data_IF_365665498673
#
_entry.id   IF_365665498673
#
_cell.length_a   1.000
_cell.length_b   1.000
_cell.length_c   1.000
_cell.angle_alpha   90.00
_cell.angle_beta   90.00
_cell.angle_gamma   90.00
#
_symmetry.space_group_name_H-M   'P 1'
#
loop_
_entity.id
_entity.type
_entity.pdbx_description
1 polymer ?
#
# COMPACT_ATOMS: atom_id res chain seq x y z
N UNK A 1 -17.84 34.45 42.31
CA UNK A 1 -16.49 35.25 43.08
C UNK A 1 -16.54 34.58 44.15
N UNK A 2 -14.59 34.83 44.72
CA UNK A 2 -13.95 34.41 45.53
C UNK A 2 -13.87 33.02 45.59
N UNK A 3 -12.72 32.20 46.09
CA UNK A 3 -11.27 33.16 46.76
C UNK A 3 -9.93 32.42 46.09
N UNK A 4 -8.74 32.70 45.39
CA UNK A 4 -7.89 31.78 45.05
C UNK A 4 -6.56 33.24 45.87
N UNK A 5 -5.94 32.15 47.01
CA UNK A 5 -5.15 33.62 47.37
C UNK A 5 -3.87 33.66 46.68
N UNK A 6 -3.23 34.60 46.36
CA UNK A 6 -2.39 35.25 45.64
C UNK A 6 -0.85 35.46 45.55
N UNK A 7 -0.88 34.39 46.43
CA UNK A 7 0.79 34.62 47.30
C UNK A 7 1.99 33.99 46.94
N UNK A 8 1.35 32.67 46.06
CA UNK A 8 2.57 32.17 45.89
C UNK A 8 2.88 32.13 44.45
N UNK A 9 2.03 32.66 43.14
CA UNK A 9 2.53 32.44 41.97
C UNK A 9 3.32 33.62 41.75
N UNK A 10 4.03 34.01 42.40
CA UNK A 10 5.05 35.29 41.94
C UNK A 10 6.89 34.81 41.99
N UNK A 11 6.83 33.23 42.10
CA UNK A 11 8.55 32.33 42.59
C UNK A 11 8.89 30.85 41.63
N UNK A 12 7.60 31.14 40.10
CA UNK A 12 8.08 29.63 39.05
C UNK A 12 7.80 30.54 38.21
N UNK A 13 8.18 31.28 37.36
CA UNK A 13 8.06 31.55 36.00
C UNK A 13 9.31 31.21 35.36
N UNK A 14 10.42 29.99 35.25
CA UNK A 14 11.17 29.45 34.35
C UNK A 14 11.14 27.87 34.36
N UNK A 15 10.26 26.89 34.40
CA UNK A 15 10.54 26.08 33.54
C UNK A 15 9.66 25.80 32.38
N UNK A 16 10.35 25.35 31.35
CA UNK A 16 9.66 24.37 30.07
C UNK A 16 8.65 24.95 29.75
N UNK A 17 8.52 25.53 28.53
CA UNK A 17 8.99 25.28 27.09
C UNK A 17 8.83 23.64 26.86
N UNK A 18 7.72 23.40 26.17
CA UNK A 18 7.38 21.95 25.67
C UNK A 18 6.27 21.04 26.66
N UNK A 19 5.08 21.16 26.63
CA UNK A 19 4.20 20.15 26.32
C UNK A 19 2.57 21.30 25.56
N UNK A 20 3.15 20.97 24.18
CA UNK A 20 2.27 20.91 23.21
C UNK A 20 2.15 19.25 22.45
N UNK A 21 1.43 18.67 22.81
CA UNK A 21 1.57 17.63 21.36
C UNK A 21 0.56 18.07 20.24
N UNK A 22 1.11 18.88 19.76
CA UNK A 22 0.25 19.36 18.23
C UNK A 22 1.00 18.57 17.57
N UNK A 23 0.77 17.00 17.20
CA UNK A 23 1.02 16.97 15.59
C UNK A 23 0.07 16.07 15.46
N UNK A 24 -1.05 16.66 15.07
CA UNK A 24 -2.30 16.19 13.89
C UNK A 24 -1.44 15.80 12.75
N UNK A 25 -0.50 14.29 12.53
CA UNK A 25 0.07 14.06 11.72
C UNK A 25 -0.56 13.23 10.68
N UNK A 26 -1.68 14.12 9.89
CA UNK A 26 -2.51 13.15 8.58
C UNK A 26 -0.92 13.71 7.54
N UNK A 27 0.22 12.20 7.02
CA UNK A 27 0.57 12.24 6.10
C UNK A 27 0.58 10.43 6.75
N UNK A 28 0.57 9.52 5.51
CA UNK A 28 0.42 9.78 3.94
C UNK A 28 -0.66 9.07 3.40
N UNK A 29 -1.24 9.18 2.30
CA UNK A 29 -1.78 8.00 1.15
C UNK A 29 -0.60 7.59 0.96
N UNK A 30 -0.72 5.81 1.52
CA UNK A 30 -0.01 4.52 0.91
C UNK A 30 0.18 4.76 -0.47
N UNK A 31 1.37 5.39 -0.94
CA UNK A 31 1.37 5.27 -2.49
C UNK A 31 1.38 3.40 -2.08
N UNK A 32 1.04 2.15 -2.89
CA UNK A 32 1.33 1.08 -3.32
C UNK A 32 2.21 0.94 -4.45
N UNK A 33 3.18 0.22 -4.10
CA UNK A 33 4.37 -0.08 -5.12
C UNK A 33 3.69 -0.29 -6.24
N UNK A 34 3.62 0.54 -7.12
CA UNK A 34 3.39 0.23 -9.01
C UNK A 34 4.06 0.23 -10.00
N UNK A 35 5.18 -0.99 -9.40
CA UNK A 35 6.35 -1.42 -10.07
C UNK A 35 6.66 -2.79 -10.03
N UNK A 36 4.95 -3.44 -10.36
CA UNK A 36 5.20 -5.20 -10.78
C UNK A 36 5.61 -4.71 -12.55
N UNK A 37 6.36 -5.73 -13.01
CA UNK A 37 6.44 -6.13 -14.22
C UNK A 37 4.86 -6.54 -14.92
N UNK A 38 4.02 -6.92 -14.40
CA UNK A 38 3.26 -6.57 -15.37
C UNK A 38 2.07 -5.17 -15.69
N UNK A 39 2.61 -4.01 -15.05
CA UNK A 39 2.48 -2.83 -14.68
C UNK A 39 3.35 -2.33 -16.08
N UNK A 40 4.58 -2.38 -15.88
CA UNK A 40 5.26 -2.06 -17.05
C UNK A 40 5.03 -2.89 -18.64
N UNK A 41 4.75 -4.07 -18.37
CA UNK A 41 4.06 -4.73 -19.85
C UNK A 41 2.80 -3.99 -20.39
N UNK A 42 2.30 -3.13 -19.46
CA UNK A 42 0.51 -3.17 -19.87
C UNK A 42 0.80 -1.21 -19.84
N UNK A 43 1.97 -1.05 -19.62
CA UNK A 43 2.07 0.57 -19.73
C UNK A 43 1.67 1.46 -21.31
N UNK A 44 1.98 0.66 -22.29
CA UNK A 44 1.46 1.07 -23.27
C UNK A 44 0.34 0.99 -23.82
N UNK A 45 -0.17 -0.10 -22.92
CA UNK A 45 -1.91 -0.35 -23.29
C UNK A 45 -2.54 1.12 -22.25
N UNK A 46 -2.20 0.63 -21.08
CA UNK A 46 -3.01 1.74 -20.52
C UNK A 46 -2.74 3.13 -20.74
N UNK A 47 -1.95 3.23 -21.51
CA UNK A 47 -1.43 4.92 -21.78
C UNK A 47 -3.13 5.27 -23.30
N UNK A 48 -2.94 4.22 -23.53
CA UNK A 48 -3.68 3.93 -25.00
C UNK A 48 -5.31 3.72 -24.92
N UNK A 49 -5.63 3.10 -23.43
CA UNK A 49 -7.09 2.65 -23.22
C UNK A 49 -7.36 3.16 -22.03
N UNK A 50 -6.51 3.41 -21.48
CA UNK A 50 -7.15 3.85 -20.14
C UNK A 50 -6.35 5.80 -19.81
N UNK A 51 -6.36 6.38 -20.78
CA UNK A 51 -6.14 7.72 -20.33
C UNK A 51 -7.09 8.66 -19.74
N UNK A 52 -6.54 8.92 -18.53
CA UNK A 52 -7.08 9.81 -17.65
C UNK A 52 -7.33 9.09 -16.51
N UNK A 53 -7.53 7.83 -16.25
CA UNK A 53 -7.39 7.00 -15.21
C UNK A 53 -6.27 6.91 -14.28
N UNK A 54 -6.56 7.30 -13.01
CA UNK A 54 -5.82 7.81 -12.00
C UNK A 54 -4.67 6.20 -11.22
N UNK A 55 -3.19 6.17 -11.69
CA UNK A 55 -3.22 4.93 -10.72
C UNK A 55 -3.59 5.03 -8.90
N UNK A 56 -3.44 3.97 -8.60
CA UNK A 56 -3.70 3.19 -7.27
C UNK A 56 -5.02 2.56 -7.00
N UNK A 57 -5.06 2.32 -6.09
CA UNK A 57 -6.31 1.35 -5.42
C UNK A 57 -6.70 0.73 -6.20
N UNK A 58 -6.13 -0.04 -7.07
CA UNK A 58 -6.89 -1.35 -8.56
C UNK A 58 -7.30 -0.34 -9.16
N UNK A 59 -7.50 0.90 -9.93
CA UNK A 59 -8.54 1.52 -10.66
C UNK A 59 -7.44 1.61 -11.64
N UNK A 60 -6.68 1.36 -11.95
CA UNK A 60 -5.95 1.38 -12.99
C UNK A 60 -6.15 0.13 -14.00
N UNK A 61 -5.95 -1.37 -12.94
CA UNK A 61 -6.33 -2.94 -13.43
C UNK A 61 -7.53 -3.04 -13.63
N UNK A 62 -8.59 -2.42 -13.09
CA UNK A 62 -10.10 -2.38 -13.50
C UNK A 62 -10.29 -1.79 -14.89
N UNK A 63 -9.38 -0.47 -15.33
CA UNK A 63 -9.62 -0.12 -16.70
C UNK A 63 -9.26 -1.42 -17.81
N UNK A 64 -7.59 -1.60 -17.67
CA UNK A 64 -7.22 -2.77 -18.57
C UNK A 64 -8.20 -3.97 -18.64
N UNK A 65 -8.94 -4.55 -17.00
CA UNK A 65 -9.67 -5.60 -17.47
C UNK A 65 -10.65 -5.55 -18.21
N UNK A 66 -11.48 -4.12 -18.30
CA UNK A 66 -12.56 -4.05 -19.26
C UNK A 66 -11.80 -3.73 -20.48
N UNK A 67 -10.58 -3.62 -21.05
CA UNK A 67 -10.02 -3.70 -22.36
C UNK A 67 -9.69 -4.57 -22.56
N UNK A 68 -9.49 -5.93 -21.90
CA UNK A 68 -8.81 -6.95 -21.87
C UNK A 68 -8.81 -7.68 -23.29
N UNK A 69 -9.80 -7.72 -24.00
CA UNK A 69 -9.65 -7.68 -25.34
C UNK A 69 -8.52 -7.32 -26.27
N UNK A 70 -8.54 -6.02 -26.04
CA UNK A 70 -7.93 -5.19 -26.83
C UNK A 70 -6.60 -5.00 -26.24
N UNK A 71 -6.00 -5.40 -25.28
CA UNK A 71 -4.36 -5.44 -24.72
C UNK A 71 -3.84 -6.36 -25.24
N UNK A 72 -2.55 -6.10 -25.39
CA UNK A 72 -1.43 -6.10 -26.44
C UNK A 72 -1.30 -7.87 -25.84
N UNK A 73 -0.97 -8.93 -26.71
CA UNK A 73 -0.26 -9.89 -26.11
C UNK A 73 0.47 -10.19 -24.75
N UNK A 74 1.57 -9.13 -24.97
CA UNK A 74 2.54 -8.69 -23.67
C UNK A 74 1.88 -8.71 -22.41
N UNK A 75 0.94 -7.59 -22.36
CA UNK A 75 0.27 -7.33 -21.21
C UNK A 75 -0.32 -8.53 -20.65
N UNK A 76 -1.38 -9.02 -21.89
CA UNK A 76 -1.92 -10.36 -21.11
C UNK A 76 -1.07 -11.20 -20.98
N UNK A 77 -0.23 -11.66 -21.39
CA UNK A 77 0.28 -12.31 -20.35
C UNK A 77 0.67 -12.21 -19.21
N UNK A 78 1.30 -10.71 -19.14
CA UNK A 78 2.20 -10.26 -17.84
C UNK A 78 0.85 -10.05 -16.49
N UNK A 79 -0.51 -9.83 -17.22
CA UNK A 79 -1.58 -9.87 -16.10
C UNK A 79 -1.87 -11.41 -15.66
N UNK A 80 -1.69 -12.34 -16.47
CA UNK A 80 -1.68 -13.62 -16.47
C UNK A 80 -0.47 -14.22 -15.23
N UNK A 81 0.31 -13.83 -15.87
CA UNK A 81 1.71 -14.60 -14.67
C UNK A 81 1.32 -13.42 -13.13
N UNK A 82 0.83 -12.81 -13.13
CA UNK A 82 0.83 -11.68 -12.11
C UNK A 82 -0.25 -11.91 -11.42
N UNK A 83 -1.48 -12.71 -11.91
CA UNK A 83 -2.91 -13.48 -11.65
C UNK A 83 -2.34 -14.88 -10.57
N UNK A 84 -1.32 -15.59 -11.23
CA UNK A 84 -0.63 -17.28 -11.27
C UNK A 84 0.19 -16.50 -9.93
N UNK A 85 1.01 -16.15 -9.96
CA UNK A 85 2.11 -15.16 -8.69
C UNK A 85 1.29 -15.06 -7.53
N UNK A 86 -0.11 -13.99 -7.62
CA UNK A 86 -0.82 -14.04 -6.56
C UNK A 86 -1.29 -14.74 -5.87
N UNK A 87 -1.98 -15.71 -6.60
CA UNK A 87 -2.40 -17.05 -6.31
C UNK A 87 -1.66 -17.89 -5.55
N UNK A 88 0.05 -18.07 -5.67
CA UNK A 88 0.75 -19.09 -5.38
C UNK A 88 0.93 -17.91 -4.10
N UNK A 89 1.53 -17.10 -3.98
CA UNK A 89 1.53 -15.99 -2.79
C UNK A 89 0.26 -16.08 -1.94
N UNK A 90 -0.64 -16.14 -1.83
CA UNK A 90 -2.00 -16.35 -0.84
C UNK A 90 -1.86 -17.78 -0.27
N UNK A 91 -1.66 -18.91 -1.33
CA UNK A 91 -1.40 -20.10 -1.20
C UNK A 91 -0.55 -20.31 -0.02
N UNK A 92 0.90 -19.85 -0.47
CA UNK A 92 1.81 -20.12 0.74
C UNK A 92 1.90 -18.82 1.84
N UNK A 93 1.11 -17.81 1.84
CA UNK A 93 1.69 -16.72 2.35
C UNK A 93 0.14 -16.17 2.75
N UNK A 94 -0.92 -16.67 3.18
CA UNK A 94 -2.40 -16.22 3.04
C UNK A 94 -2.88 -16.59 3.80
N UNK A 95 -2.23 -17.35 5.15
CA UNK A 95 -3.49 -18.32 6.28
C UNK A 95 -4.45 -17.44 6.54
N UNK A 96 -4.74 -16.37 6.41
CA UNK A 96 -6.40 -15.91 6.88
C UNK A 96 -6.52 -14.70 6.46
N UNK A 97 -7.70 -15.14 5.32
CA UNK A 97 -8.49 -13.99 4.36
C UNK A 97 -10.07 -14.67 4.60
N UNK A 98 -10.48 -14.53 5.53
CA UNK A 98 -12.05 -14.72 6.13
C UNK A 98 -12.11 -13.28 7.25
N UNK A 99 -12.20 -12.39 6.27
CA UNK A 99 -13.55 -11.22 6.58
C UNK A 99 -12.46 -9.74 7.51
N UNK A 100 -12.44 -8.74 7.07
CA UNK A 100 -12.15 -7.76 7.81
C UNK A 100 -10.61 -7.36 7.83
N UNK A 101 -9.85 -6.68 7.28
CA UNK A 101 -8.11 -6.69 7.68
C UNK A 101 -8.67 -4.76 8.04
N UNK A 102 -8.42 -4.91 8.71
CA UNK A 102 -7.63 -3.50 9.21
C UNK A 102 -6.30 -3.83 9.76
N UNK A 103 -5.28 -2.98 9.43
CA UNK A 103 -4.17 -3.21 8.82
C UNK A 103 -3.33 -4.14 10.51
N UNK A 104 -2.96 -5.02 9.50
CA UNK A 104 -1.71 -5.76 11.01
C UNK A 104 -1.03 -6.88 10.60
N UNK A 105 -0.58 -7.12 9.34
CA UNK A 105 0.19 -7.99 9.05
C UNK A 105 1.59 -7.81 7.74
N UNK A 106 1.62 -6.28 7.03
CA UNK A 106 2.47 -6.59 6.05
C UNK A 106 3.75 -6.90 6.20
N UNK A 107 4.44 -7.04 7.23
CA UNK A 107 5.71 -7.23 7.61
C UNK A 107 6.20 -9.01 7.83
N UNK A 108 4.86 -9.59 8.44
CA UNK A 108 5.12 -11.14 8.08
C UNK A 108 4.58 -11.61 6.76
N UNK A 109 3.70 -11.21 6.58
CA UNK A 109 3.42 -11.67 4.74
C UNK A 109 4.72 -11.54 3.99
N UNK A 110 5.53 -10.15 4.40
CA UNK A 110 7.09 -9.88 3.43
C UNK A 110 7.81 -10.64 3.64
N UNK A 111 8.02 -11.24 5.07
CA UNK A 111 8.85 -12.36 5.60
C UNK A 111 8.38 -13.49 5.17
N UNK A 112 7.51 -14.25 4.87
CA UNK A 112 6.89 -15.43 4.32
C UNK A 112 6.81 -15.19 2.71
N UNK A 113 6.94 -13.77 2.22
CA UNK A 113 7.71 -14.21 0.22
C UNK A 113 8.98 -14.44 0.92
N UNK A 114 9.59 -13.64 1.62
CA UNK A 114 11.01 -13.70 1.60
C UNK A 114 11.50 -15.52 1.65
N UNK A 115 11.15 -15.94 2.74
CA UNK A 115 10.85 -17.59 2.64
C UNK A 115 11.07 -17.75 2.09
N UNK A 116 9.64 -17.94 1.17
CA UNK A 116 9.90 -18.83 -0.04
C UNK A 116 9.86 -18.37 -1.35
N UNK A 117 11.10 -17.41 -0.96
CA UNK A 117 11.58 -16.90 -2.32
C UNK A 117 11.97 -17.50 -3.28
N UNK A 118 12.44 -19.13 -3.20
CA UNK A 118 12.77 -20.07 -4.54
C UNK A 118 11.41 -20.44 -5.18
N UNK A 119 10.38 -20.90 -4.30
CA UNK A 119 9.06 -21.55 -4.79
C UNK A 119 8.61 -20.22 -5.61
N UNK A 120 8.80 -18.79 -5.49
CA UNK A 120 8.47 -18.07 -5.61
C UNK A 120 9.21 -17.14 -6.66
N UNK A 121 10.05 -17.79 -7.21
CA UNK A 121 10.89 -17.82 -8.15
C UNK A 121 10.57 -16.81 -9.85
N UNK A 122 9.92 -17.58 -10.02
CA UNK A 122 9.11 -17.51 -11.22
C UNK A 122 8.36 -16.10 -11.11
N UNK A 123 7.98 -15.46 -10.10
CA UNK A 123 7.01 -14.20 -9.21
C UNK A 123 8.24 -12.93 -8.67
N UNK A 124 9.43 -13.41 -8.97
CA UNK A 124 10.06 -12.27 -8.64
C UNK A 124 9.63 -10.66 -9.05
N UNK A 125 8.87 -10.79 -9.83
CA UNK A 125 7.83 -9.15 -9.92
C UNK A 125 7.21 -8.47 -9.38
N UNK A 126 7.25 -8.99 -7.91
CA UNK A 126 6.65 -8.30 -6.66
C UNK A 126 7.47 -7.45 -6.12
N UNK A 127 8.60 -6.98 -6.24
CA UNK A 127 9.67 -6.72 -5.50
C UNK A 127 9.63 -4.76 -5.38
#
# INVERSE_FOLDING_TARGET
MNSIPSKKYALMLAVALAWAPWTAQAKEAAASPMASQAAQACRPDFKKLCDGVRPGGGRGLECLKQHESELSTACKTAMGQAKDCAAQARQLCGAEVSEGAEGGDADKRRACLKAHASELSQCKAAK
#
